data_IF_176711791813
#
_entry.id   IF_176711791813
#
_cell.length_a   1.000
_cell.length_b   1.000
_cell.length_c   1.000
_cell.angle_alpha   90.00
_cell.angle_beta   90.00
_cell.angle_gamma   90.00
#
_symmetry.space_group_name_H-M   'P 1'
#
loop_
_entity.id
_entity.type
_entity.pdbx_description
1 polymer ?
#
# COMPACT_ATOMS: atom_id res chain seq x y z
N UNK A 1 -23.54 7.52 5.28
CA UNK A 1 -23.00 8.97 6.34
C UNK A 1 -20.98 8.78 6.80
N UNK A 2 -21.46 7.07 7.30
CA UNK A 2 -20.14 6.80 7.46
C UNK A 2 -18.76 6.77 6.86
N UNK A 3 -19.12 6.26 5.34
CA UNK A 3 -17.99 6.24 4.24
C UNK A 3 -17.09 7.73 4.06
N UNK A 4 -17.68 8.72 4.19
CA UNK A 4 -17.51 10.36 4.12
C UNK A 4 -16.35 10.42 4.98
N UNK A 5 -16.66 10.45 6.42
CA UNK A 5 -15.58 10.52 7.13
C UNK A 5 -14.59 9.58 7.24
N UNK A 6 -14.80 8.77 6.81
CA UNK A 6 -13.33 7.60 6.96
C UNK A 6 -12.50 8.26 5.72
N UNK A 7 -13.11 8.40 4.61
CA UNK A 7 -12.12 8.65 3.36
C UNK A 7 -11.71 10.56 3.44
N UNK A 8 -12.11 11.25 4.37
CA UNK A 8 -11.93 12.49 4.64
C UNK A 8 -10.26 12.43 5.54
N UNK A 9 -10.45 11.08 6.40
CA UNK A 9 -9.39 10.45 6.53
C UNK A 9 -7.95 10.24 6.49
N UNK A 10 -8.07 9.79 4.85
CA UNK A 10 -7.38 9.41 4.07
C UNK A 10 -6.55 10.35 3.78
N UNK A 11 -6.79 11.71 3.14
CA UNK A 11 -6.45 12.33 2.46
C UNK A 11 -5.13 12.80 3.26
N UNK A 12 -3.82 13.52 2.43
CA UNK A 12 -2.65 14.18 2.94
C UNK A 12 -3.18 15.30 3.61
N UNK A 13 -2.33 15.37 4.98
CA UNK A 13 -1.97 16.88 5.18
C UNK A 13 -0.75 16.99 5.12
N UNK A 14 -0.38 18.52 5.51
CA UNK A 14 0.78 19.01 5.33
C UNK A 14 2.05 18.63 6.08
N UNK A 15 1.79 17.78 7.30
CA UNK A 15 2.85 16.86 8.27
C UNK A 15 2.95 15.77 7.07
N UNK A 16 2.28 15.05 6.43
CA UNK A 16 2.08 14.03 5.57
C UNK A 16 2.76 14.24 4.37
N UNK A 17 3.20 15.06 3.75
CA UNK A 17 4.01 15.33 2.24
C UNK A 17 5.37 15.15 2.07
N UNK A 18 5.83 15.11 3.20
CA UNK A 18 7.52 14.64 3.08
C UNK A 18 7.44 13.48 3.27
N UNK A 19 6.63 12.45 4.00
CA UNK A 19 6.82 11.08 3.94
C UNK A 19 6.12 10.04 2.69
N UNK A 20 5.06 11.37 2.03
CA UNK A 20 4.64 10.71 0.69
C UNK A 20 5.40 11.07 -0.71
N UNK A 21 6.68 12.05 -0.35
CA UNK A 21 7.31 12.05 -1.41
C UNK A 21 8.43 11.12 -1.37
N UNK A 22 8.54 10.14 -0.41
CA UNK A 22 10.05 9.91 -0.10
C UNK A 22 9.69 8.14 -0.62
N UNK A 23 8.25 7.88 -0.16
CA UNK A 23 7.87 6.60 -0.60
C UNK A 23 7.69 6.08 -1.68
N UNK A 24 7.58 4.80 -2.59
CA UNK A 24 6.68 4.83 -3.91
C UNK A 24 5.55 4.11 -3.28
N UNK A 25 4.40 4.70 -3.96
CA UNK A 25 3.26 3.81 -3.51
C UNK A 25 2.82 2.74 -5.10
N UNK A 26 2.04 1.73 -4.74
CA UNK A 26 1.30 0.99 -5.84
C UNK A 26 0.04 0.95 -4.90
N UNK A 27 -0.72 0.07 -6.01
CA UNK A 27 -1.76 -1.02 -6.12
C UNK A 27 -1.76 -2.19 -6.85
N UNK A 28 -2.52 -2.90 -6.01
CA UNK A 28 -2.81 -4.33 -7.24
C UNK A 28 -4.05 -4.22 -7.62
N UNK A 29 -4.61 -3.63 -8.67
CA UNK A 29 -5.47 -3.94 -9.57
C UNK A 29 -5.27 -4.46 -11.10
N UNK A 30 -6.61 -5.01 -11.09
CA UNK A 30 -7.08 -6.22 -12.48
C UNK A 30 -6.05 -7.21 -12.14
N UNK A 31 -5.21 -7.91 -11.21
CA UNK A 31 -4.20 -9.00 -11.06
C UNK A 31 -2.86 -8.62 -11.84
N UNK A 32 -2.17 -6.71 -11.55
CA UNK A 32 -1.39 -6.21 -12.29
C UNK A 32 -0.56 -5.20 -11.36
N UNK A 33 0.46 -5.05 -10.97
CA UNK A 33 0.94 -3.70 -10.29
C UNK A 33 0.27 -2.44 -11.00
N UNK A 34 0.03 -1.43 -10.28
CA UNK A 34 0.01 -0.53 -10.67
C UNK A 34 0.54 0.48 -9.68
N UNK A 35 1.55 1.86 -10.56
CA UNK A 35 2.31 2.53 -9.76
C UNK A 35 2.11 3.85 -9.37
N UNK A 36 1.89 4.48 -8.22
CA UNK A 36 1.66 6.26 -8.50
C UNK A 36 2.54 6.56 -9.07
N UNK A 37 2.66 8.24 -9.58
CA UNK A 37 3.46 9.17 -10.00
C UNK A 37 4.66 9.04 -8.94
N UNK A 38 5.82 9.43 -9.62
CA UNK A 38 6.88 9.70 -9.24
C UNK A 38 7.35 10.62 -8.22
N UNK A 39 7.54 10.72 -6.88
CA UNK A 39 7.67 11.76 -6.04
C UNK A 39 6.20 12.48 -5.99
N UNK A 40 5.04 12.27 -6.23
CA UNK A 40 3.93 12.75 -5.68
C UNK A 40 3.53 13.00 -3.84
N UNK A 41 3.03 13.57 -4.19
CA UNK A 41 2.41 14.37 -2.13
C UNK A 41 1.46 13.69 -1.89
N UNK A 42 0.72 12.59 -2.75
CA UNK A 42 -0.89 12.21 -2.87
C UNK A 42 -1.11 11.56 -1.86
N UNK A 43 -1.72 10.79 -1.68
CA UNK A 43 -2.42 9.76 -0.87
C UNK A 43 -2.72 8.81 -1.73
N UNK A 44 -2.74 7.52 -1.41
CA UNK A 44 -3.52 6.52 -2.36
C UNK A 44 -5.07 6.57 -2.65
N UNK A 45 -5.99 7.46 -1.48
CA UNK A 45 -7.01 7.94 -2.30
C UNK A 45 -7.29 9.02 -3.31
N UNK A 46 -6.45 9.79 -2.63
CA UNK A 46 -6.14 11.22 -3.94
C UNK A 46 -5.41 10.48 -4.95
N UNK A 47 -4.49 9.97 -5.12
CA UNK A 47 -3.81 9.04 -6.59
C UNK A 47 -5.39 8.24 -7.45
N UNK A 48 -5.83 7.75 -6.86
CA UNK A 48 -7.35 6.95 -7.39
C UNK A 48 -8.05 8.04 -8.01
N UNK A 49 -8.20 9.02 -7.00
CA UNK A 49 -9.29 10.11 -7.53
C UNK A 49 -8.73 11.16 -8.86
N UNK A 50 -7.47 10.91 -8.60
CA UNK A 50 -6.92 11.69 -9.98
C UNK A 50 -6.68 10.72 -11.00
N UNK A 51 -6.72 9.19 -11.13
CA UNK A 51 -6.45 8.20 -12.12
C UNK A 51 -7.94 8.22 -13.04
N UNK A 52 -9.46 8.44 -11.73
CA UNK A 52 -10.74 8.16 -12.37
C UNK A 52 -11.23 7.38 -12.02
N UNK A 53 -10.17 6.54 -11.05
CA UNK A 53 -11.20 4.77 -10.29
C UNK A 53 -12.16 4.67 -9.92
N UNK A 54 -11.79 5.76 -8.98
CA UNK A 54 -12.66 6.00 -7.98
C UNK A 54 -13.17 7.40 -8.12
N UNK A 55 -15.06 7.89 -7.60
CA UNK A 55 -16.00 9.07 -7.62
C UNK A 55 -16.04 9.20 -5.90
N UNK A 56 -17.23 9.90 -6.22
CA UNK A 56 -18.08 10.35 -4.57
C UNK A 56 -18.05 9.36 -3.56
N UNK A 57 -18.19 7.70 -4.04
CA UNK A 57 -18.59 6.65 -3.57
C UNK A 57 -17.31 5.67 -3.77
N UNK A 58 -16.15 6.07 -2.89
CA UNK A 58 -14.52 5.48 -3.09
C UNK A 58 -14.43 4.45 -1.93
N UNK A 59 -15.57 3.70 -1.23
CA UNK A 59 -15.94 2.98 0.14
C UNK A 59 -15.83 1.68 -0.63
N UNK A 60 -16.12 1.04 -1.51
CA UNK A 60 -16.33 -0.79 -2.61
C UNK A 60 -14.93 -0.60 -2.85
N UNK A 61 -14.31 0.37 -3.57
CA UNK A 61 -12.90 0.07 -3.86
C UNK A 61 -12.03 0.22 -3.08
N UNK A 62 -11.57 1.48 -2.33
CA UNK A 62 -10.88 1.23 -0.83
C UNK A 62 -11.04 0.29 -0.13
N UNK A 63 -11.90 -0.51 0.06
CA UNK A 63 -12.60 -1.87 0.68
C UNK A 63 -11.58 -2.86 0.15
N UNK A 64 -11.65 -3.05 -0.89
CA UNK A 64 -11.15 -4.75 -1.47
C UNK A 64 -9.57 -3.99 -2.14
N UNK A 65 -8.87 -3.09 -2.61
CA UNK A 65 -7.88 -2.86 -3.29
C UNK A 65 -6.91 -2.78 -2.31
N UNK A 66 -6.00 -4.36 -2.70
CA UNK A 66 -4.70 -4.33 -2.03
C UNK A 66 -4.07 -2.90 -2.46
N UNK A 67 -3.65 -2.57 -1.56
CA UNK A 67 -2.54 -0.68 -1.48
C UNK A 67 -1.22 -1.68 -0.25
N UNK A 68 -0.48 -0.56 -1.02
CA UNK A 68 1.32 -0.45 -0.36
C UNK A 68 1.86 0.05 -1.22
N UNK A 69 3.48 0.48 -0.76
CA UNK A 69 4.38 1.87 -0.44
C UNK A 69 6.06 0.68 -0.50
N UNK A 70 6.36 0.96 -0.74
CA UNK A 70 7.95 0.43 -0.92
C UNK A 70 8.51 2.01 -0.09
N UNK A 71 9.52 1.87 1.05
CA UNK A 71 9.88 3.07 2.10
C UNK A 71 11.51 3.24 1.44
N UNK A 72 12.51 3.41 1.16
CA UNK A 72 13.82 3.38 0.46
C UNK A 72 14.75 3.16 2.03
N UNK A 73 14.16 4.44 3.06
CA UNK A 73 14.66 4.29 4.21
C UNK A 73 14.60 3.51 4.79
N UNK A 74 14.09 2.49 5.09
CA UNK A 74 13.65 1.45 5.65
C UNK A 74 14.04 0.05 4.61
N UNK A 75 14.07 0.12 3.56
CA UNK A 75 14.01 -0.97 2.83
C UNK A 75 13.36 -2.06 2.86
N UNK A 76 12.10 -1.62 2.59
CA UNK A 76 11.11 -2.50 2.96
C UNK A 76 9.68 -1.93 2.18
N UNK A 77 8.92 -3.07 1.80
CA UNK A 77 7.36 -3.07 0.93
C UNK A 77 6.52 -3.39 2.23
N UNK A 78 5.26 -2.19 2.60
CA UNK A 78 4.27 -2.63 3.35
C UNK A 78 3.30 -2.57 2.50
N UNK A 79 2.45 -3.81 2.80
CA UNK A 79 1.31 -4.26 2.02
C UNK A 79 -0.01 -4.41 3.16
N UNK A 80 -1.45 -3.82 2.83
CA UNK A 80 -2.59 -3.76 3.36
C UNK A 80 -3.92 -3.76 2.36
N UNK A 81 -4.90 -4.19 3.00
CA UNK A 81 -6.23 -3.96 2.08
C UNK A 81 -6.86 -3.47 3.13
N UNK A 82 -7.75 -2.34 2.64
CA UNK A 82 -9.67 -1.93 3.34
C UNK A 82 -8.69 -0.76 4.00
N UNK A 83 -9.77 0.30 4.21
CA UNK A 83 -9.27 1.66 4.98
C UNK A 83 -8.65 1.17 6.23
N UNK A 84 -9.33 0.55 6.95
CA UNK A 84 -8.25 -0.33 8.40
C UNK A 84 -6.90 -0.91 8.42
N UNK A 85 -6.39 -0.79 7.37
CA UNK A 85 -4.87 -1.47 6.78
C UNK A 85 -4.83 -2.68 7.85
N UNK A 86 -5.80 -3.96 7.48
CA UNK A 86 -6.04 -5.37 7.13
C UNK A 86 -5.11 -6.00 6.39
N UNK A 87 -4.66 -6.87 7.63
CA UNK A 87 -4.25 -8.30 6.48
C UNK A 87 -4.60 -9.52 6.94
N UNK A 88 -5.10 -10.41 6.29
CA UNK A 88 -5.40 -11.68 5.98
C UNK A 88 -4.04 -12.62 5.57
N UNK A 89 -4.67 -14.19 5.86
CA UNK A 89 -3.63 -15.31 5.24
C UNK A 89 -3.92 -14.90 3.14
N UNK A 90 -5.46 -14.25 2.92
CA UNK A 90 -5.43 -14.68 1.54
C UNK A 90 -4.74 -13.06 1.16
N UNK A 91 -4.28 -12.15 1.63
CA UNK A 91 -3.80 -10.90 1.34
C UNK A 91 -2.11 -11.70 1.16
N UNK A 92 -1.57 -12.32 2.03
CA UNK A 92 -0.32 -13.07 2.28
C UNK A 92 -0.03 -13.36 0.99
N UNK A 93 -1.02 -14.39 0.72
CA UNK A 93 -0.74 -15.78 -0.53
C UNK A 93 -1.22 -14.53 -1.80
N UNK A 94 -1.77 -13.53 -1.84
CA UNK A 94 -1.25 -12.90 -2.96
C UNK A 94 0.17 -12.05 -3.30
N UNK A 95 0.43 -11.50 -2.32
CA UNK A 95 1.36 -10.89 -1.95
C UNK A 95 2.92 -11.74 -2.34
N UNK A 96 2.65 -12.88 -1.96
CA UNK A 96 3.09 -13.86 -2.60
C UNK A 96 3.15 -14.13 -3.92
N UNK A 97 2.10 -14.59 -4.27
CA UNK A 97 1.74 -14.59 -6.01
C UNK A 97 2.34 -13.95 -6.56
N UNK A 98 2.43 -11.97 -6.12
CA UNK A 98 2.69 -10.89 -6.94
C UNK A 98 4.47 -10.56 -6.31
N UNK A 99 5.27 -11.20 -5.82
CA UNK A 99 6.67 -11.09 -5.30
C UNK A 99 7.17 -10.84 -6.71
N UNK A 100 7.68 -11.41 -7.70
CA UNK A 100 8.55 -11.13 -9.32
C UNK A 100 7.73 -10.38 -9.60
N UNK A 101 6.86 -10.15 -9.68
CA UNK A 101 5.71 -8.42 -10.69
C UNK A 101 6.01 -7.10 -9.48
N UNK A 102 6.08 -7.20 -8.22
CA UNK A 102 6.59 -6.12 -7.54
C UNK A 102 7.69 -5.61 -7.32
N UNK A 103 8.79 -7.04 -7.27
CA UNK A 103 10.31 -6.50 -7.69
C UNK A 103 10.45 -5.86 -8.82
N UNK A 104 10.08 -6.60 -10.18
CA UNK A 104 10.06 -6.00 -11.57
C UNK A 104 9.53 -4.55 -11.74
N UNK A 105 7.66 -4.31 -11.08
CA UNK A 105 7.56 -2.75 -11.18
C UNK A 105 8.12 -1.95 -10.60
N UNK A 106 8.59 -1.84 -9.52
CA UNK A 106 9.57 -0.95 -8.33
C UNK A 106 10.55 -1.18 -8.77
N UNK A 107 11.99 -1.68 -9.20
CA UNK A 107 13.23 -2.09 -9.86
C UNK A 107 13.40 -2.80 -8.56
N UNK A 108 13.29 -3.38 -7.17
CA UNK A 108 13.55 -3.40 -6.09
C UNK A 108 14.68 -4.90 -5.99
N UNK A 109 15.30 -5.13 -5.03
CA UNK A 109 16.13 -6.22 -5.30
C UNK A 109 15.49 -6.97 -3.94
N UNK A 110 16.22 -8.39 -4.22
CA UNK A 110 15.46 -9.65 -3.69
C UNK A 110 15.87 -9.66 -2.09
N UNK A 111 16.29 -8.74 -1.50
CA UNK A 111 16.51 -8.78 0.05
C UNK A 111 15.63 -7.68 0.73
N UNK A 112 14.90 -7.06 -0.38
CA UNK A 112 13.82 -5.86 0.54
C UNK A 112 12.97 -6.99 1.39
N UNK A 113 12.86 -6.48 2.37
CA UNK A 113 11.94 -6.97 3.72
C UNK A 113 10.49 -6.55 3.07
N UNK A 114 9.65 -7.61 3.20
CA UNK A 114 8.19 -7.18 3.00
C UNK A 114 7.43 -7.28 4.54
N UNK A 115 6.35 -6.57 4.64
CA UNK A 115 5.55 -6.42 5.63
C UNK A 115 4.40 -6.57 5.28
N UNK A 116 3.19 -7.09 6.03
CA UNK A 116 1.82 -7.13 6.03
C UNK A 116 1.34 -5.83 7.13
N UNK A 117 0.22 -4.95 6.50
CA UNK A 117 -0.18 -3.85 7.76
C UNK A 117 0.58 -2.36 7.27
N UNK A 118 0.27 -1.07 7.59
CA UNK A 118 0.32 -0.12 7.24
C UNK A 118 2.15 0.41 7.66
N UNK A 119 2.36 1.21 6.81
CA UNK A 119 3.99 1.86 7.10
C UNK A 119 4.38 1.64 8.33
N UNK A 120 3.25 2.83 9.04
CA UNK A 120 3.94 3.60 10.35
C UNK A 120 2.63 2.52 11.36
N UNK A 121 3.30 2.37 12.53
CA UNK A 121 2.25 0.96 12.75
C UNK A 121 1.46 1.75 14.09
N UNK A 122 1.14 3.32 13.90
CA UNK A 122 0.37 4.06 14.82
C UNK A 122 0.14 4.88 13.82
N UNK A 123 -1.18 4.79 13.56
CA UNK A 123 -1.80 6.35 12.45
C UNK A 123 -2.68 6.77 13.16
N UNK A 124 -2.64 8.27 13.37
CA UNK A 124 -3.39 8.97 14.53
C UNK A 124 -4.04 8.32 15.29
N UNK A 125 -3.00 8.14 16.36
CA UNK A 125 -2.87 7.83 18.14
C UNK A 125 -4.08 5.85 17.79
N UNK A 126 -4.03 5.67 16.50
CA UNK A 126 -4.73 4.23 16.76
C UNK A 126 -3.17 3.26 16.16
N UNK A 127 -3.30 2.10 16.98
CA UNK A 127 -2.15 1.16 16.97
C UNK A 127 -2.81 0.21 15.95
N UNK A 128 -2.25 0.08 14.89
CA UNK A 128 -2.19 -1.35 13.82
C UNK A 128 -1.19 -2.40 13.91
N UNK A 129 -1.89 -3.75 13.62
CA UNK A 129 -0.92 -5.03 13.80
C UNK A 129 0.13 -4.60 12.47
N UNK A 130 1.07 -5.21 12.65
CA UNK A 130 2.23 -5.08 11.42
C UNK A 130 2.93 -6.84 11.64
N UNK A 131 3.54 -7.23 10.67
CA UNK A 131 4.07 -8.57 10.54
C UNK A 131 4.83 -8.71 9.24
N UNK A 132 6.08 -9.12 9.81
CA UNK A 132 7.23 -9.21 8.75
C UNK A 132 6.84 -10.43 8.05
N UNK A 133 6.68 -10.90 6.32
CA UNK A 133 6.38 -12.18 6.11
C UNK A 133 6.98 -12.98 5.52
N UNK A 134 8.52 -11.77 4.76
CA UNK A 134 9.89 -12.41 4.39
C UNK A 134 10.02 -10.95 3.62
N UNK A 135 11.32 -11.71 2.54
CA UNK A 135 11.93 -11.23 1.86
C UNK A 135 11.60 -11.36 0.50
N UNK A 136 11.55 -10.07 -0.73
CA UNK A 136 10.78 -10.48 -2.19
C UNK A 136 11.62 -12.06 -2.57
N UNK A 137 12.76 -12.26 -2.53
CA UNK A 137 13.52 -13.27 -2.88
C UNK A 137 12.81 -14.54 -2.44
N UNK A 138 12.72 -14.61 -1.25
CA UNK A 138 12.11 -15.54 -0.25
C UNK A 138 10.69 -15.91 0.05
N UNK A 139 9.62 -15.09 -0.71
CA UNK A 139 8.56 -14.83 -1.07
C UNK A 139 8.38 -15.71 -2.86
N UNK A 140 9.50 -15.38 -3.92
CA UNK A 140 9.31 -15.54 -5.34
C UNK A 140 9.65 -17.05 -5.28
N UNK A 141 10.65 -17.45 -4.53
CA UNK A 141 11.46 -18.52 -4.55
C UNK A 141 10.01 -19.63 -3.83
N UNK A 142 9.67 -19.40 -3.00
CA UNK A 142 8.20 -20.71 -3.31
C UNK A 142 7.08 -19.98 -3.73
N UNK A 143 6.96 -19.49 -4.83
CA UNK A 143 5.62 -19.26 -5.69
C UNK A 143 5.41 -19.96 -6.09
#
# INVERSE_FOLDING_TARGET
>A
MAGVVVTTALRTRPEDVAFHRTRRMFCLKDGDVKLAPEGTAMSHLEWFEAEGWIGENAEPFMATTIRGAYVPARRALFLYRGLGFFYDDELIDEVRRRAGALMAALGLQPDVDVHVGPVDAVVRGVRYAQRRVGTLGSLTANS
#
